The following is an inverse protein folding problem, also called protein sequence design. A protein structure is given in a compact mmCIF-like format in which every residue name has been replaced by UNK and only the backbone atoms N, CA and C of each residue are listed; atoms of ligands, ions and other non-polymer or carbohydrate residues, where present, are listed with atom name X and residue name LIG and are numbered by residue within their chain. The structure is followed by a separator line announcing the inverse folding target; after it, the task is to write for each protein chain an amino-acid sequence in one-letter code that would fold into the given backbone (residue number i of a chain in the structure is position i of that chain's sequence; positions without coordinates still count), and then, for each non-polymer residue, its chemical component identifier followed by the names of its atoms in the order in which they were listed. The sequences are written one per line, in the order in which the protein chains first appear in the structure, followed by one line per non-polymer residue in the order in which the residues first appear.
data_IF_652372373382
#
_entry.id   IF_652372373382
#
_cell.length_a   1.000
_cell.length_b   1.000
_cell.length_c   1.000
_cell.angle_alpha   90.00
_cell.angle_beta   90.00
_cell.angle_gamma   90.00
#
_symmetry.space_group_name_H-M   'P 1'
#
loop_
_entity.id
_entity.type
_entity.pdbx_description
1 polymer ?
#
# COMPACT_ATOMS: atom_id res chain seq x y z
N UNK A 1 -29.73 24.57 -57.67
CA UNK A 1 -30.22 24.01 -56.10
C UNK A 1 -28.42 23.75 -55.95
N UNK A 2 -27.91 23.87 -54.21
CA UNK A 2 -26.81 23.71 -53.95
C UNK A 2 -27.20 22.99 -52.53
N UNK A 3 -27.05 21.89 -51.94
CA UNK A 3 -27.51 21.23 -50.85
C UNK A 3 -25.50 21.22 -49.89
N UNK A 4 -25.83 21.89 -49.23
CA UNK A 4 -24.90 22.27 -47.79
C UNK A 4 -25.06 20.74 -46.75
N UNK A 5 -24.21 19.78 -46.85
CA UNK A 5 -23.97 18.70 -46.25
C UNK A 5 -23.40 19.37 -44.85
N UNK A 6 -23.90 19.09 -43.64
CA UNK A 6 -23.61 19.60 -42.58
C UNK A 6 -22.88 18.21 -41.72
N UNK A 7 -21.40 18.31 -41.59
CA UNK A 7 -20.81 17.04 -41.57
C UNK A 7 -20.49 17.33 -39.36
N UNK A 8 -21.57 16.44 -38.64
CA UNK A 8 -21.52 16.94 -37.40
C UNK A 8 -20.18 15.93 -36.87
N UNK A 9 -19.09 16.62 -36.42
CA UNK A 9 -18.24 15.84 -35.81
C UNK A 9 -18.54 15.92 -34.38
N UNK A 10 -18.58 14.66 -33.83
CA UNK A 10 -18.93 13.64 -32.65
C UNK A 10 -17.44 13.73 -31.96
N UNK A 11 -16.99 14.94 -31.01
CA UNK A 11 -16.07 14.91 -30.09
C UNK A 11 -16.34 13.87 -29.37
N UNK A 12 -15.80 12.72 -29.23
CA UNK A 12 -15.91 11.75 -27.63
C UNK A 12 -14.63 11.97 -26.83
N UNK A 13 -15.53 12.40 -25.92
CA UNK A 13 -14.49 12.63 -24.21
C UNK A 13 -14.44 11.48 -24.12
N UNK A 14 -13.22 11.01 -24.29
CA UNK A 14 -12.74 10.08 -23.60
C UNK A 14 -12.60 10.07 -22.09
N UNK A 15 -13.42 10.12 -21.18
CA UNK A 15 -13.31 10.26 -19.64
C UNK A 15 -12.13 9.35 -19.43
N UNK A 16 -11.01 9.17 -19.08
CA UNK A 16 -10.17 8.98 -18.26
C UNK A 16 -11.20 8.19 -17.02
N UNK A 17 -11.95 7.13 -16.97
CA UNK A 17 -12.05 6.78 -15.58
C UNK A 17 -10.79 6.22 -15.01
N UNK A 18 -10.23 6.64 -14.05
CA UNK A 18 -8.98 6.10 -13.23
C UNK A 18 -10.01 4.70 -12.37
N UNK A 19 -10.06 3.88 -12.64
CA UNK A 19 -10.30 2.81 -12.59
C UNK A 19 -9.89 2.19 -10.72
N UNK A 20 -10.77 2.41 -9.68
CA UNK A 20 -9.90 2.06 -8.21
C UNK A 20 -9.76 0.52 -8.16
N UNK A 21 -8.28 0.32 -8.98
CA UNK A 21 -7.64 -1.30 -9.29
C UNK A 21 -6.88 -1.13 -7.84
N UNK A 22 -6.08 0.07 -7.58
CA UNK A 22 -5.36 -0.57 -6.88
C UNK A 22 -5.08 -0.48 -5.12
N UNK A 23 -6.71 -1.05 -4.67
CA UNK A 23 -7.69 -1.51 -3.48
C UNK A 23 -7.48 -3.03 -3.33
N UNK A 24 -7.39 -3.61 -4.32
CA UNK A 24 -7.87 -5.21 -4.72
C UNK A 24 -6.97 -5.53 -4.92
N UNK A 25 -5.90 -5.48 -5.12
CA UNK A 25 -4.03 -5.54 -5.57
C UNK A 25 -3.68 -5.74 -4.06
N UNK A 26 -3.51 -4.74 -3.25
CA UNK A 26 -3.18 -4.64 -1.91
C UNK A 26 -3.36 -5.96 -1.40
N UNK A 27 -5.29 -5.93 -1.10
CA UNK A 27 -5.79 -6.58 -0.05
C UNK A 27 -5.45 -8.18 -0.54
N UNK A 28 -5.41 -8.15 -2.10
CA UNK A 28 -5.12 -9.97 -2.56
C UNK A 28 -3.46 -10.51 -2.51
N UNK A 29 -2.77 -9.40 -2.29
CA UNK A 29 -1.49 -10.25 -1.24
C UNK A 29 -1.04 -10.02 -0.27
N UNK A 30 -2.04 -9.10 0.40
CA UNK A 30 -1.80 -9.18 2.29
C UNK A 30 -3.37 -11.08 2.64
N UNK A 31 -3.84 -11.08 1.49
CA UNK A 31 -4.66 -12.60 1.50
C UNK A 31 -3.47 -13.76 1.42
N UNK A 32 -2.71 -13.79 0.27
CA UNK A 32 -1.55 -14.07 0.28
C UNK A 32 -0.85 -14.66 1.29
N UNK A 33 -0.21 -13.34 1.70
CA UNK A 33 0.48 -13.59 2.66
C UNK A 33 0.43 -13.95 3.91
N UNK A 34 -1.27 -13.70 4.26
CA UNK A 34 -1.72 -14.11 5.54
C UNK A 34 -2.48 -15.67 5.55
N UNK A 35 -2.02 -16.04 4.35
CA UNK A 35 -2.28 -17.74 4.09
C UNK A 35 -1.08 -18.46 4.74
N UNK A 36 -0.43 -18.78 5.57
CA UNK A 36 0.71 -19.38 6.37
C UNK A 36 0.50 -20.62 6.39
N UNK A 37 1.53 -21.35 5.73
CA UNK A 37 1.51 -22.49 5.58
C UNK A 37 2.43 -23.38 6.53
N UNK A 38 3.26 -22.68 7.25
CA UNK A 38 4.64 -22.77 8.00
C UNK A 38 4.01 -22.34 9.43
N UNK A 39 4.22 -22.53 10.37
CA UNK A 39 4.75 -22.65 11.94
C UNK A 39 5.59 -21.20 12.05
N UNK A 40 6.43 -20.72 11.45
CA UNK A 40 6.84 -19.89 11.56
C UNK A 40 6.45 -18.25 11.09
N UNK A 41 6.42 -17.09 12.35
CA UNK A 41 5.47 -16.04 11.62
C UNK A 41 6.69 -15.43 10.71
N UNK A 42 6.21 -14.98 10.09
CA UNK A 42 6.55 -13.81 8.38
C UNK A 42 6.55 -12.16 8.94
N UNK A 43 7.47 -11.64 8.32
CA UNK A 43 7.34 -9.70 8.83
C UNK A 43 7.36 -9.22 7.49
N UNK A 44 6.99 -8.52 6.85
CA UNK A 44 7.57 -7.64 6.28
C UNK A 44 7.52 -6.05 6.93
N UNK A 45 8.20 -5.35 6.41
CA UNK A 45 8.68 -4.07 6.55
C UNK A 45 8.80 -2.81 5.42
N UNK A 46 8.15 -2.27 5.15
CA UNK A 46 8.52 -1.00 4.87
C UNK A 46 8.24 0.39 5.45
N UNK A 47 9.47 0.81 5.43
CA UNK A 47 10.33 2.06 5.67
C UNK A 47 9.83 3.22 4.82
N UNK A 48 9.53 4.34 5.00
CA UNK A 48 9.46 5.27 4.29
C UNK A 48 10.51 6.51 4.54
N UNK A 49 10.87 7.36 4.11
CA UNK A 49 11.52 8.38 3.66
C UNK A 49 11.67 9.46 3.03
N UNK A 50 10.74 10.84 3.47
CA UNK A 50 10.26 11.61 3.07
C UNK A 50 11.49 12.71 3.27
N UNK A 51 12.85 12.42 2.19
CA UNK A 51 13.99 13.43 2.80
C UNK A 51 14.39 13.70 1.49
N UNK A 52 14.81 14.90 0.74
CA UNK A 52 15.97 15.20 -0.04
C UNK A 52 17.06 14.91 0.27
N UNK A 53 17.58 14.02 -0.87
CA UNK A 53 19.15 12.91 -0.72
C UNK A 53 19.52 13.47 -2.55
N UNK A 54 21.16 13.19 -2.05
CA UNK A 54 22.08 13.16 -3.16
C UNK A 54 21.32 11.99 -3.89
N UNK A 55 21.67 12.13 -5.03
CA UNK A 55 20.91 10.88 -6.11
C UNK A 55 22.51 10.12 -6.56
N UNK A 56 22.06 9.17 -6.01
CA UNK A 56 23.23 8.24 -6.18
C UNK A 56 24.15 8.08 -7.80
N UNK A 57 22.54 8.06 -8.28
CA UNK A 57 23.14 7.24 -10.14
C UNK A 57 23.54 8.59 -10.80
N UNK A 58 23.42 9.68 -9.99
CA UNK A 58 23.57 11.34 -10.89
C UNK A 58 24.48 12.00 -10.23
N UNK A 59 25.37 12.56 -10.50
CA UNK A 59 26.20 13.25 -9.45
C UNK A 59 25.84 14.88 -9.75
N UNK A 60 25.17 15.21 -8.79
CA UNK A 60 25.07 16.57 -8.40
C UNK A 60 23.05 16.62 -8.51
N UNK A 61 22.48 15.41 -9.29
CA UNK A 61 21.41 15.17 -8.48
C UNK A 61 20.85 14.94 -7.19
N UNK A 62 19.59 15.15 -6.99
CA UNK A 62 18.64 14.99 -6.06
C UNK A 62 17.34 14.18 -6.05
N UNK A 63 17.36 13.10 -5.18
CA UNK A 63 15.91 12.61 -5.33
C UNK A 63 15.48 13.02 -4.06
N UNK A 64 14.04 12.95 -3.77
CA UNK A 64 12.93 13.11 -2.84
C UNK A 64 12.19 11.80 -2.33
N UNK A 65 12.73 11.25 -1.46
CA UNK A 65 12.55 10.57 -0.45
C UNK A 65 12.68 9.41 -1.12
N UNK A 66 12.48 8.18 -0.23
CA UNK A 66 13.31 6.58 -0.74
C UNK A 66 12.38 5.88 0.35
N UNK A 67 11.86 4.55 -0.40
CA UNK A 67 11.39 3.62 0.72
C UNK A 67 12.27 2.26 0.48
N UNK A 68 12.26 1.36 1.35
CA UNK A 68 13.11 0.38 1.48
C UNK A 68 12.27 -0.72 2.47
N UNK A 69 12.16 -1.61 1.70
CA UNK A 69 11.16 -3.05 2.04
C UNK A 69 12.13 -3.94 2.52
N UNK A 70 11.66 -4.61 3.70
CA UNK A 70 12.35 -6.04 4.49
C UNK A 70 11.41 -6.92 4.47
N UNK A 71 12.22 -8.42 4.55
CA UNK A 71 11.32 -9.33 4.30
C UNK A 71 12.11 -10.81 4.68
N UNK A 72 11.60 -11.57 5.49
CA UNK A 72 11.80 -12.92 5.35
C UNK A 72 11.84 -13.53 3.92
N UNK A 73 13.01 -14.39 3.70
CA UNK A 73 13.02 -14.64 2.38
C UNK A 73 12.16 -16.02 1.99
N UNK A 74 10.78 -15.53 1.81
CA UNK A 74 10.04 -16.01 1.45
C UNK A 74 8.97 -15.59 0.16
N UNK A 75 8.29 -16.33 -0.69
CA UNK A 75 7.88 -16.03 -2.24
C UNK A 75 6.58 -14.83 -1.47
N UNK A 76 5.56 -14.97 -0.75
CA UNK A 76 4.86 -14.04 -0.37
C UNK A 76 5.49 -12.78 0.08
N UNK A 77 6.25 -12.61 0.99
CA UNK A 77 6.93 -11.69 1.83
C UNK A 77 7.68 -10.93 0.30
N UNK A 78 8.53 -11.59 -0.32
CA UNK A 78 9.00 -10.91 -1.44
C UNK A 78 7.72 -10.27 -3.08
N UNK A 79 6.65 -10.81 -2.77
CA UNK A 79 5.90 -10.07 -3.44
C UNK A 79 4.99 -8.94 -2.91
N UNK A 80 4.57 -9.41 -1.62
CA UNK A 80 3.88 -8.04 -0.98
C UNK A 80 5.30 -6.73 -0.95
N UNK A 81 6.60 -7.12 -0.27
CA UNK A 81 7.30 -6.31 -0.48
C UNK A 81 7.68 -5.51 -1.87
N UNK A 82 7.41 -6.38 -3.06
CA UNK A 82 7.88 -5.83 -4.23
C UNK A 82 6.28 -4.84 -4.45
N UNK A 83 5.23 -5.31 -4.02
CA UNK A 83 3.56 -4.12 -4.71
C UNK A 83 4.01 -3.06 -3.70
N UNK A 84 4.45 -3.24 -2.16
CA UNK A 84 4.63 -2.01 -1.61
C UNK A 84 5.51 -1.20 -1.93
N UNK A 85 6.63 -1.84 -2.39
CA UNK A 85 7.71 -0.80 -3.26
C UNK A 85 7.17 0.23 -4.63
N UNK A 86 6.26 -0.35 -5.07
CA UNK A 86 5.92 0.13 -6.45
C UNK A 86 4.66 1.00 -6.37
N UNK A 87 3.72 0.58 -5.09
CA UNK A 87 2.15 1.07 -5.12
C UNK A 87 1.73 1.57 -3.95
N UNK A 88 2.47 2.02 -3.06
CA UNK A 88 2.64 2.99 -1.76
C UNK A 88 3.33 4.05 -2.14
N UNK A 89 2.80 5.14 -1.39
CA UNK A 89 3.12 6.19 -1.07
C UNK A 89 4.49 6.55 -0.24
N UNK A 90 5.26 7.44 -0.56
CA UNK A 90 6.56 7.90 0.26
C UNK A 90 6.44 9.03 1.07
N UNK A 91 5.86 9.82 0.59
CA UNK A 91 5.59 10.69 1.44
C UNK A 91 4.18 10.82 2.31
N UNK A 92 3.61 9.62 1.95
CA UNK A 92 2.56 9.54 3.27
C UNK A 92 2.23 8.20 3.71
N UNK A 93 3.11 8.06 4.47
CA UNK A 93 3.40 6.34 4.96
C UNK A 93 2.35 6.02 5.85
N UNK A 94 1.53 7.13 6.94
CA UNK A 94 0.24 6.90 7.66
C UNK A 94 -0.99 6.46 6.59
N UNK A 95 -1.06 6.79 4.80
CA UNK A 95 -1.71 6.66 4.36
C UNK A 95 -1.64 4.77 3.80
N UNK A 96 -0.43 4.43 3.62
CA UNK A 96 -0.04 3.60 3.57
C UNK A 96 -0.58 2.28 4.61
N UNK A 97 -0.59 2.31 5.90
CA UNK A 97 -1.08 2.08 6.91
C UNK A 97 -3.08 2.05 6.39
N UNK A 98 -3.63 3.25 6.32
CA UNK A 98 -4.97 3.23 5.83
C UNK A 98 -5.25 2.24 5.18
N UNK A 99 -4.79 2.08 4.55
CA UNK A 99 -5.13 1.36 2.93
C UNK A 99 -5.16 -0.59 3.59
N UNK A 100 -4.17 -0.63 3.89
CA UNK A 100 -3.80 -1.84 4.79
C UNK A 100 -5.17 -2.45 5.66
N UNK A 101 -5.34 -1.13 6.43
CA UNK A 101 -6.39 -1.46 7.62
C UNK A 101 -7.53 -1.48 6.91
N UNK A 102 -8.02 -0.82 5.79
CA UNK A 102 -9.15 -1.04 4.97
C UNK A 102 -9.29 -2.48 4.40
N UNK A 103 -8.04 -3.17 4.12
CA UNK A 103 -8.38 -4.56 3.64
C UNK A 103 -8.56 -5.76 4.64
N UNK A 104 -8.45 -5.23 6.13
CA UNK A 104 -9.14 -6.27 7.07
C UNK A 104 -10.17 -5.78 7.65
N UNK A 105 -10.83 -5.08 7.24
CA UNK A 105 -12.47 -4.44 7.50
C UNK A 105 -12.17 -3.41 8.49
N UNK A 106 -11.12 -2.74 8.72
CA UNK A 106 -11.07 -2.06 9.59
C UNK A 106 -11.94 -0.09 8.99
N UNK A 107 -13.05 0.36 9.50
CA UNK A 107 -12.84 1.55 8.57
C UNK A 107 -11.96 2.57 9.35
N UNK A 108 -11.49 3.17 8.02
CA UNK A 108 -10.88 3.82 8.55
C UNK A 108 -10.63 5.59 7.20
N UNK A 109 -10.87 6.22 7.87
CA UNK A 109 -11.20 7.78 7.08
C UNK A 109 -9.36 7.92 5.62
N UNK A 110 -9.66 8.10 4.70
CA UNK A 110 -8.40 8.16 4.27
C UNK A 110 -8.36 9.76 3.55
N UNK A 111 -8.92 10.36 3.59
CA UNK A 111 -9.02 12.26 4.16
C UNK A 111 -8.06 12.26 4.62
N UNK A 112 -6.95 12.86 3.83
CA UNK A 112 -5.23 13.49 4.31
C UNK A 112 -6.29 14.29 5.71
N UNK A 113 -7.05 15.21 5.86
CA UNK A 113 -7.60 15.86 6.49
C UNK A 113 -7.94 15.70 7.79
N UNK A 114 -8.40 14.19 7.57
CA UNK A 114 -9.02 13.65 8.52
C UNK A 114 -7.99 13.48 10.20
N UNK A 115 -8.45 14.22 11.31
CA UNK A 115 -7.32 13.85 12.51
C UNK A 115 -8.27 12.61 13.03
N UNK A 116 -8.43 11.49 12.92
CA UNK A 116 -8.74 9.99 12.96
C UNK A 116 -7.75 9.27 13.91
N UNK A 117 -7.80 9.55 14.86
CA UNK A 117 -6.74 8.71 15.88
C UNK A 117 -6.87 6.99 15.80
N UNK A 118 -5.73 6.89 14.87
CA UNK A 118 -5.32 5.48 14.30
C UNK A 118 -5.13 4.14 15.62
N UNK A 119 -5.28 3.00 15.58
CA UNK A 119 -5.04 2.12 16.37
C UNK A 119 -3.50 2.06 15.77
N UNK A 120 -2.77 1.65 16.85
CA UNK A 120 -1.10 1.38 16.32
C UNK A 120 -0.82 0.37 16.12
N UNK A 121 -1.68 -0.51 15.83
CA UNK A 121 -1.45 -2.08 16.08
C UNK A 121 -3.16 -2.21 15.53
N UNK A 122 -3.45 -3.72 14.78
CA UNK A 122 -4.86 -4.09 14.23
C UNK A 122 -4.21 -5.92 13.55
N UNK A 123 -5.03 -6.29 14.42
CA UNK A 123 -5.10 -7.84 14.09
C UNK A 123 -6.26 -8.68 13.40
N UNK A 124 -6.46 -9.46 12.67
CA UNK A 124 -7.43 -9.76 11.81
C UNK A 124 -6.99 -11.38 10.97
N UNK A 125 -8.11 -12.06 10.91
CA UNK A 125 -7.90 -13.27 10.36
C UNK A 125 -8.46 -13.15 9.17
N UNK A 126 -9.20 -12.10 8.69
CA UNK A 126 -9.92 -11.93 7.59
C UNK A 126 -9.42 -10.77 6.35
N UNK A 127 -9.28 -10.88 5.15
CA UNK A 127 -9.15 -9.80 4.35
C UNK A 127 -10.34 -9.98 3.25
N UNK A 128 -10.81 -8.54 2.51
CA UNK A 128 -11.64 -8.49 1.97
C UNK A 128 -12.80 -9.62 2.33
N UNK A 129 -13.55 -9.95 3.78
CA UNK A 129 -13.98 -10.33 4.47
C UNK A 129 -13.77 -11.87 4.33
N UNK A 130 -13.15 -12.53 3.78
CA UNK A 130 -12.81 -14.31 3.25
C UNK A 130 -11.58 -13.74 4.91
N UNK A 131 -12.09 -15.70 4.78
CA UNK A 131 -10.92 -15.71 5.96
C UNK A 131 -9.59 -16.14 5.39
N UNK A 132 -8.49 -16.02 6.33
CA UNK A 132 -6.78 -16.34 6.12
C UNK A 132 -6.73 -17.52 7.27
N UNK A 133 -5.70 -18.28 6.63
CA UNK A 133 -5.32 -19.74 7.32
C UNK A 133 -4.46 -18.97 8.92
N UNK A 134 -4.04 -17.73 8.27
CA UNK A 134 -3.07 -17.28 9.12
C UNK A 134 -3.69 -15.45 10.47
N UNK A 135 -2.99 -15.19 11.30
CA UNK A 135 -3.38 -14.14 12.02
C UNK A 135 -2.65 -13.02 11.56
N UNK A 136 -2.97 -12.28 10.93
CA UNK A 136 -2.14 -11.04 10.24
C UNK A 136 -2.65 -9.98 11.43
N UNK A 137 -1.13 -9.41 11.67
CA UNK A 137 -1.03 -8.17 12.24
C UNK A 137 -0.67 -7.03 11.45
N UNK A 138 -0.96 -5.75 11.37
CA UNK A 138 -0.44 -4.45 10.69
C UNK A 138 -0.47 -3.57 11.68
N UNK A 139 0.70 -2.98 11.74
CA UNK A 139 1.26 -1.92 12.78
C UNK A 139 1.86 -0.85 11.95
N UNK A 140 1.82 0.25 12.51
CA UNK A 140 2.17 1.51 12.36
C UNK A 140 2.77 2.35 12.91
N UNK A 141 4.46 2.38 13.01
CA UNK A 141 4.97 3.49 13.71
C UNK A 141 5.46 4.84 12.72
N UNK A 142 5.21 5.96 13.48
CA UNK A 142 4.86 6.95 12.59
C UNK A 142 6.12 7.96 12.38
N UNK A 143 7.57 7.46 12.87
CA UNK A 143 8.34 7.92 13.56
C UNK A 143 8.68 8.85 14.71
N UNK A 144 9.54 9.54 14.89
CA UNK A 144 9.96 10.24 15.82
C UNK A 144 11.64 10.72 15.84
N UNK A 145 12.13 12.05 15.87
CA UNK A 145 13.16 12.74 15.49
C UNK A 145 13.69 11.84 14.06
N UNK A 146 15.09 10.97 14.81
CA UNK A 146 15.62 10.41 13.61
C UNK A 146 14.91 9.41 12.97
N UNK A 147 13.86 8.52 13.69
CA UNK A 147 13.24 7.44 13.58
C UNK A 147 12.55 7.73 11.89
N UNK A 148 12.21 6.83 11.18
CA UNK A 148 11.79 6.84 10.05
C UNK A 148 10.54 5.92 9.90
N UNK A 149 9.40 6.84 9.54
CA UNK A 149 7.67 5.77 9.34
C UNK A 149 8.17 4.77 8.84
N UNK A 150 7.64 3.35 9.88
CA UNK A 150 7.33 2.15 9.77
C UNK A 150 5.99 1.76 9.67
N UNK A 151 5.97 0.73 8.28
CA UNK A 151 4.30 -0.23 7.72
C UNK A 151 5.03 -1.51 8.76
N UNK A 152 4.72 -2.16 9.25
CA UNK A 152 4.96 -3.48 9.79
C UNK A 152 3.59 -4.49 9.17
N UNK A 153 4.11 -5.58 8.83
CA UNK A 153 2.67 -6.67 8.42
C UNK A 153 3.49 -8.01 8.39
N UNK A 154 2.83 -8.49 9.92
CA UNK A 154 3.00 -9.83 9.77
C UNK A 154 1.68 -11.00 9.90
N UNK A 155 2.38 -12.21 9.68
CA UNK A 155 1.62 -12.89 9.75
C UNK A 155 1.96 -14.65 10.58
N UNK A 156 1.25 -14.84 11.23
CA UNK A 156 1.65 -16.27 12.09
C UNK A 156 -0.05 -17.05 11.70
N UNK A 157 0.35 -18.42 12.09
CA UNK A 157 -0.05 -18.99 12.01
C UNK A 157 -1.31 -19.59 13.43
N UNK A 158 -2.71 -19.08 13.05
CA UNK A 158 -3.86 -19.27 14.10
C UNK A 158 -3.86 -20.19 15.08
N UNK A 159 -3.31 -20.10 16.36
CA UNK A 159 -3.57 -21.02 17.14
C UNK A 159 -5.78 -21.54 17.48
#
# INVERSE_FOLDING_TARGET
MRVLALSLLAGGLVSCAVTPRDHNELCDELARFGNVEAVNPRTVRLTTDWSLRPDPDNPGGFIWGTKTCTHENIQAGRNLCSYLLENTSTEFAELNYKRALRCIGTYVSTDPASRQQLPGQVKSRKVLGARVNGELTIAFSPGQGQQLPVLEISAKQAR
#
